data_IF_682940724766
#
_entry.id   IF_682940724766
#
_cell.length_a   1.000
_cell.length_b   1.000
_cell.length_c   1.000
_cell.angle_alpha   90.00
_cell.angle_beta   90.00
_cell.angle_gamma   90.00
#
_symmetry.space_group_name_H-M   'P 1'
#
loop_
_entity.id
_entity.type
_entity.pdbx_description
1 polymer ?
#
# COMPACT_ATOMS: atom_id res chain seq x y z
N UNK A 1 14.94 -23.29 -17.01
CA UNK A 1 13.76 -22.30 -16.48
C UNK A 1 12.52 -22.56 -16.98
N UNK A 2 11.71 -22.84 -16.63
CA UNK A 2 10.18 -23.37 -17.57
C UNK A 2 9.65 -21.96 -18.45
N UNK A 3 9.05 -22.40 -19.48
CA UNK A 3 9.12 -20.75 -20.21
C UNK A 3 7.67 -20.51 -19.50
N UNK A 4 7.67 -18.86 -19.01
CA UNK A 4 6.56 -18.51 -18.33
C UNK A 4 5.43 -18.45 -19.85
N UNK A 5 4.16 -18.73 -19.47
CA UNK A 5 2.91 -18.68 -20.77
C UNK A 5 3.27 -17.07 -20.80
N UNK A 6 3.90 -16.92 -22.08
CA UNK A 6 3.92 -15.38 -22.92
C UNK A 6 3.29 -14.96 -23.72
N UNK A 7 2.06 -16.02 -23.55
CA UNK A 7 1.08 -15.98 -24.89
C UNK A 7 -0.13 -16.44 -24.32
N UNK A 8 -1.38 -15.63 -23.80
CA UNK A 8 -2.49 -16.46 -23.50
C UNK A 8 -3.23 -16.62 -25.30
N UNK A 9 -3.88 -17.46 -25.57
CA UNK A 9 -4.76 -17.62 -26.81
C UNK A 9 -6.03 -18.03 -26.47
N UNK A 10 -7.20 -17.28 -27.92
CA UNK A 10 -8.23 -18.26 -27.70
C UNK A 10 -9.15 -18.06 -26.34
N UNK A 11 -8.78 -18.85 -25.26
CA UNK A 11 -10.21 -19.03 -24.69
C UNK A 11 -9.92 -18.89 -23.13
N UNK A 12 -10.28 -17.65 -22.36
CA UNK A 12 -9.99 -18.33 -20.85
C UNK A 12 -11.33 -18.86 -20.64
N UNK A 13 -11.64 -20.27 -21.24
CA UNK A 13 -12.92 -21.11 -20.91
C UNK A 13 -12.66 -21.81 -19.90
N UNK A 14 -13.99 -21.93 -19.08
CA UNK A 14 -13.69 -22.46 -18.01
C UNK A 14 -13.84 -22.21 -16.70
N UNK A 15 -13.98 -21.00 -16.53
CA UNK A 15 -13.75 -20.33 -14.96
C UNK A 15 -15.37 -20.89 -14.14
N UNK A 16 -15.67 -21.29 -13.60
CA UNK A 16 -16.88 -21.99 -13.14
C UNK A 16 -17.82 -21.17 -12.48
N UNK A 17 -17.31 -19.86 -12.19
CA UNK A 17 -17.98 -18.72 -11.63
C UNK A 17 -18.09 -17.22 -12.82
N UNK A 18 -19.59 -16.85 -13.03
CA UNK A 18 -19.58 -15.22 -13.72
C UNK A 18 -18.40 -14.74 -13.47
N UNK A 19 -18.04 -13.53 -14.20
CA UNK A 19 -17.13 -12.41 -14.08
C UNK A 19 -15.74 -12.86 -14.56
N UNK A 20 -15.55 -13.32 -15.40
CA UNK A 20 -13.88 -13.88 -16.07
C UNK A 20 -13.78 -12.34 -16.33
N UNK A 21 -12.64 -11.65 -16.30
CA UNK A 21 -12.04 -10.72 -17.10
C UNK A 21 -11.75 -11.10 -18.36
N UNK A 22 -11.69 -10.51 -19.72
CA UNK A 22 -11.92 -10.69 -20.80
C UNK A 22 -10.43 -10.56 -21.39
N UNK A 23 -9.80 -11.97 -22.27
CA UNK A 23 -8.67 -11.93 -23.01
C UNK A 23 -8.22 -10.01 -23.10
N UNK A 24 -8.83 -9.81 -24.06
CA UNK A 24 -8.91 -8.19 -24.77
C UNK A 24 -8.52 -7.22 -23.41
N UNK A 25 -8.55 -7.53 -22.49
CA UNK A 25 -8.34 -6.49 -20.93
C UNK A 25 -6.92 -6.87 -20.25
N UNK A 26 -7.24 -8.27 -20.22
CA UNK A 26 -5.85 -9.01 -19.23
C UNK A 26 -4.69 -9.15 -20.22
N UNK A 27 -4.71 -9.45 -21.51
CA UNK A 27 -3.63 -10.08 -22.31
C UNK A 27 -2.44 -9.26 -22.41
N UNK A 28 -2.76 -7.76 -22.95
CA UNK A 28 -2.09 -6.47 -22.32
C UNK A 28 -1.11 -6.15 -21.00
N UNK A 29 -2.04 -6.51 -20.09
CA UNK A 29 -1.61 -6.35 -18.94
C UNK A 29 -0.77 -7.46 -18.58
N UNK A 30 -0.98 -8.88 -18.81
CA UNK A 30 -0.37 -9.84 -18.45
C UNK A 30 0.87 -9.98 -19.00
N UNK A 31 1.04 -9.65 -20.83
CA UNK A 31 2.45 -9.35 -22.11
C UNK A 31 3.16 -7.91 -20.50
N UNK A 32 2.87 -7.08 -20.23
CA UNK A 32 3.59 -5.98 -20.11
C UNK A 32 4.10 -6.42 -18.39
N UNK A 33 3.57 -7.25 -17.55
CA UNK A 33 4.37 -7.41 -16.38
C UNK A 33 5.34 -8.60 -16.85
N UNK A 34 5.44 -9.27 -17.57
CA UNK A 34 6.07 -10.44 -18.33
C UNK A 34 5.48 -11.96 -17.84
N UNK A 35 4.36 -11.69 -17.82
CA UNK A 35 3.44 -13.07 -17.20
C UNK A 35 2.83 -12.91 -15.37
N UNK A 36 2.01 -13.14 -15.45
CA UNK A 36 1.57 -13.92 -14.07
C UNK A 36 2.15 -15.16 -13.24
N UNK A 37 3.16 -14.97 -12.29
CA UNK A 37 3.08 -16.21 -11.76
C UNK A 37 2.12 -16.98 -10.91
N UNK A 38 1.32 -16.23 -10.62
CA UNK A 38 -0.43 -16.94 -10.21
C UNK A 38 -1.20 -15.79 -9.87
N UNK A 39 -2.49 -16.73 -10.54
CA UNK A 39 -3.64 -15.83 -10.24
C UNK A 39 -4.42 -16.47 -8.37
N UNK A 40 -4.79 -15.57 -7.48
CA UNK A 40 -5.07 -15.71 -6.31
C UNK A 40 -6.34 -15.89 -6.44
N UNK A 41 -7.30 -16.02 -7.53
CA UNK A 41 -8.64 -16.12 -7.55
C UNK A 41 -9.26 -16.58 -8.17
N UNK A 42 -8.53 -17.24 -9.41
CA UNK A 42 -9.35 -18.51 -10.34
C UNK A 42 -9.32 -19.87 -9.59
N UNK A 43 -10.13 -20.31 -10.28
CA UNK A 43 -10.41 -21.77 -10.47
C UNK A 43 -9.04 -22.26 -11.18
N UNK A 44 -8.82 -23.56 -11.32
CA UNK A 44 -7.59 -24.01 -11.54
C UNK A 44 -7.85 -24.32 -13.16
N UNK A 45 -8.74 -24.29 -13.60
CA UNK A 45 -9.14 -23.84 -15.10
C UNK A 45 -8.33 -22.56 -16.33
N UNK A 46 -8.98 -21.73 -15.30
CA UNK A 46 -7.78 -20.33 -16.07
C UNK A 46 -6.96 -20.87 -16.35
N UNK A 47 -5.99 -20.16 -17.95
CA UNK A 47 -4.61 -19.88 -18.00
C UNK A 47 -4.29 -17.96 -17.76
N UNK A 48 -4.99 -17.70 -17.01
CA UNK A 48 -4.36 -16.06 -16.76
C UNK A 48 -2.61 -15.89 -16.58
N UNK A 49 -2.45 -17.52 -15.39
CA UNK A 49 -1.47 -17.21 -14.61
C UNK A 49 -0.72 -18.89 -14.42
N UNK A 50 0.58 -18.89 -13.80
CA UNK A 50 0.73 -20.25 -14.14
C UNK A 50 0.60 -21.51 -13.53
N UNK A 51 0.07 -20.40 -11.97
CA UNK A 51 -0.93 -21.64 -11.06
C UNK A 51 -1.56 -20.82 -10.46
N UNK A 52 -2.63 -21.38 -10.38
CA UNK A 52 -4.47 -21.07 -9.70
C UNK A 52 -4.42 -21.27 -8.71
N UNK A 53 -4.48 -20.53 -7.14
CA UNK A 53 -4.66 -20.39 -6.10
C UNK A 53 -5.83 -20.87 -5.05
N UNK A 54 -7.05 -19.97 -5.89
CA UNK A 54 -8.18 -20.10 -5.42
C UNK A 54 -9.13 -20.95 -4.26
N UNK A 55 -8.86 -22.19 -4.98
CA UNK A 55 -9.31 -23.50 -4.19
C UNK A 55 -8.25 -24.25 -3.08
N UNK A 56 -7.19 -23.95 -3.66
CA UNK A 56 -6.27 -24.87 -2.24
C UNK A 56 -6.04 -23.43 -1.34
N UNK A 57 -6.69 -22.36 -1.28
CA UNK A 57 -6.43 -21.06 -0.58
C UNK A 57 -5.73 -19.82 -0.78
N UNK A 58 -6.51 -18.92 -1.81
CA UNK A 58 -5.98 -17.58 -2.37
C UNK A 58 -5.80 -16.89 -1.11
N UNK A 59 -6.56 -16.59 -0.11
CA UNK A 59 -5.97 -15.51 1.11
C UNK A 59 -4.88 -16.30 2.27
N UNK A 60 -4.80 -17.69 1.91
CA UNK A 60 -3.97 -18.02 2.83
C UNK A 60 -2.56 -18.37 2.22
N UNK A 61 -2.44 -18.39 1.45
CA UNK A 61 -0.83 -18.43 0.94
C UNK A 61 -0.08 -16.88 0.55
N UNK A 62 0.94 -17.60 1.09
CA UNK A 62 2.02 -16.90 1.53
C UNK A 62 2.05 -15.70 -0.40
N UNK A 63 1.83 -14.81 -0.61
CA UNK A 63 1.78 -14.18 -2.30
C UNK A 63 3.23 -13.65 -2.23
N UNK A 64 4.44 -13.68 -1.58
CA UNK A 64 5.36 -13.25 -1.46
C UNK A 64 6.59 -14.60 -1.88
N UNK A 65 6.19 -15.97 -2.49
CA UNK A 65 6.52 -16.70 -2.88
C UNK A 65 6.59 -16.54 -4.33
N UNK A 66 6.08 -15.69 -4.91
CA UNK A 66 5.58 -14.82 -6.25
C UNK A 66 5.80 -13.32 -6.92
N UNK A 67 6.62 -13.47 -7.94
CA UNK A 67 7.45 -12.31 -8.45
C UNK A 67 5.90 -11.09 -8.80
N UNK A 68 4.96 -12.33 -9.79
CA UNK A 68 3.94 -11.40 -10.18
C UNK A 68 2.51 -11.97 -10.39
N UNK A 69 1.54 -11.26 -9.33
CA UNK A 69 0.01 -11.95 -8.74
C UNK A 69 -0.82 -11.25 -9.54
N UNK A 70 -1.67 -12.33 -10.09
CA UNK A 70 -3.17 -11.40 -10.34
C UNK A 70 -4.20 -11.40 -9.73
N UNK A 71 -4.69 -10.92 -9.27
CA UNK A 71 -6.35 -10.63 -7.94
C UNK A 71 -7.56 -9.98 -8.67
N UNK A 72 -8.08 -10.76 -9.19
CA UNK A 72 -9.86 -9.98 -9.61
C UNK A 72 -10.32 -10.62 -8.44
N UNK A 73 -10.73 -10.21 -7.81
CA UNK A 73 -10.67 -10.61 -6.18
C UNK A 73 -12.90 -10.90 -6.23
N UNK A 74 -13.22 -11.65 -5.12
CA UNK A 74 -14.82 -11.60 -5.15
C UNK A 74 -15.35 -10.22 -4.79
N UNK A 75 -16.67 -9.39 -5.57
CA UNK A 75 -17.34 -8.28 -5.19
C UNK A 75 -18.29 -8.24 -4.11
N UNK A 76 -18.25 -9.05 -3.27
CA UNK A 76 -18.76 -9.36 -2.41
C UNK A 76 -18.91 -8.52 -1.02
N UNK A 77 -19.68 -8.27 -0.07
CA UNK A 77 -19.38 -7.69 1.03
C UNK A 77 -18.49 -8.42 1.74
N UNK A 78 -17.51 -7.45 2.17
CA UNK A 78 -16.46 -7.96 2.90
C UNK A 78 -14.86 -8.75 2.49
N UNK A 79 -15.44 -9.13 1.17
CA UNK A 79 -14.84 -9.86 0.15
C UNK A 79 -13.64 -8.66 -0.27
N UNK A 80 -13.08 -7.33 -0.62
CA UNK A 80 -12.10 -6.60 -1.57
C UNK A 80 -11.30 -6.40 -0.37
N UNK A 81 -11.85 -5.97 0.67
CA UNK A 81 -11.18 -5.30 2.45
C UNK A 81 -10.06 -6.63 2.16
N UNK A 82 -10.41 -7.83 2.75
CA UNK A 82 -9.21 -8.83 2.31
C UNK A 82 -8.12 -9.02 1.70
N UNK A 83 -8.29 -9.20 0.39
CA UNK A 83 -7.58 -9.31 -0.65
C UNK A 83 -6.90 -8.04 -1.20
N UNK A 84 -7.33 -6.45 -0.83
CA UNK A 84 -6.62 -5.93 -0.77
C UNK A 84 -5.43 -5.67 0.01
N UNK A 85 -6.07 -5.61 1.31
CA UNK A 85 -5.06 -6.08 2.68
C UNK A 85 -3.49 -6.43 2.03
N UNK A 86 -4.33 -7.77 1.97
CA UNK A 86 -2.80 -8.82 1.34
C UNK A 86 -2.33 -8.01 0.05
N UNK A 87 -2.75 -7.45 -0.70
CA UNK A 87 -2.01 -6.83 -1.83
C UNK A 87 -1.02 -5.90 -1.49
N UNK A 88 -1.41 -4.66 -0.40
CA UNK A 88 -0.80 -3.87 0.03
C UNK A 88 0.07 -4.47 0.89
N UNK A 89 0.41 -5.55 1.83
CA UNK A 89 1.16 -6.46 2.70
C UNK A 89 1.84 -6.83 2.56
N UNK A 90 1.79 -7.61 0.76
CA UNK A 90 2.74 -8.59 0.12
C UNK A 90 4.39 -8.43 -0.20
N UNK A 91 4.99 -8.92 -0.23
CA UNK A 91 6.49 -8.73 -0.86
C UNK A 91 6.40 -9.06 -2.16
N UNK A 92 6.00 -9.56 -2.79
CA UNK A 92 5.79 -9.83 -4.25
C UNK A 92 6.26 -8.78 -5.39
N UNK A 93 6.69 -8.90 -6.26
CA UNK A 93 7.77 -8.02 -7.14
C UNK A 93 6.20 -7.11 -7.80
N UNK A 94 5.48 -7.36 -8.18
CA UNK A 94 4.17 -7.10 -8.60
C UNK A 94 2.87 -7.18 -8.47
N UNK A 95 2.18 -6.39 -8.00
CA UNK A 95 0.59 -7.36 -7.65
C UNK A 95 -0.76 -6.45 -8.84
N UNK A 96 -1.22 -7.07 -9.52
CA UNK A 96 -2.31 -5.99 -9.75
C UNK A 96 -4.00 -6.82 -9.80
N UNK A 97 -4.21 -5.59 -9.44
CA UNK A 97 -5.52 -6.17 -8.87
C UNK A 97 -7.10 -5.38 -9.41
N UNK A 98 -8.28 -6.35 -9.60
CA UNK A 98 -8.93 -5.42 -10.08
C UNK A 98 -10.48 -5.20 -9.38
N UNK A 99 -10.85 -4.18 -9.06
CA UNK A 99 -11.74 -4.11 -8.08
C UNK A 99 -12.91 -2.94 -8.21
N UNK A 100 -14.15 -2.58 -7.72
CA UNK A 100 -14.96 -1.61 -8.10
C UNK A 100 -14.52 -0.42 -7.92
N UNK A 101 -14.65 0.68 -8.82
CA UNK A 101 -14.83 1.77 -8.15
C UNK A 101 -15.79 2.25 -7.77
N UNK A 102 -15.82 2.22 -6.10
CA UNK A 102 -16.86 2.76 -5.35
C UNK A 102 -15.78 3.46 -4.11
N UNK A 103 -15.34 4.49 -4.31
CA UNK A 103 -14.06 5.74 -3.41
C UNK A 103 -14.99 5.82 -2.09
N UNK A 104 -16.63 5.90 -1.85
CA UNK A 104 -17.07 5.67 -0.85
C UNK A 104 -17.13 4.64 0.10
N UNK A 105 -16.34 3.35 -0.49
CA UNK A 105 -16.06 1.95 0.50
C UNK A 105 -14.49 2.51 1.08
N UNK A 106 -14.43 1.31 2.42
CA UNK A 106 -13.58 1.53 3.07
C UNK A 106 -12.36 1.26 2.22
N UNK A 107 -12.53 -0.23 1.71
CA UNK A 107 -11.68 -0.86 1.00
C UNK A 107 -10.88 0.35 -0.22
N UNK A 108 -11.55 0.96 -0.18
CA UNK A 108 -11.19 2.17 -1.80
C UNK A 108 -9.91 3.01 -1.35
N UNK A 109 -10.68 3.24 -0.10
CA UNK A 109 -10.05 4.60 0.48
C UNK A 109 -8.34 4.40 1.67
N UNK A 110 -8.68 3.15 1.82
CA UNK A 110 -7.98 2.46 3.17
C UNK A 110 -6.52 1.64 2.10
N UNK A 111 -7.51 1.01 1.34
CA UNK A 111 -6.20 -0.21 0.68
C UNK A 111 -5.99 0.11 -1.35
N UNK A 112 -7.13 0.62 -1.79
CA UNK A 112 -6.70 1.26 -3.21
C UNK A 112 -6.01 2.17 -3.63
N UNK A 113 -5.92 3.32 -2.60
CA UNK A 113 -5.40 4.56 -2.36
C UNK A 113 -3.63 4.24 -1.83
N UNK A 114 -3.64 2.96 -1.75
CA UNK A 114 -2.04 2.75 -1.65
C UNK A 114 -1.07 1.99 -2.70
N UNK A 115 -2.06 1.95 -3.72
CA UNK A 115 -1.58 1.24 -5.07
C UNK A 115 -0.33 2.45 -5.18
N UNK A 116 1.01 1.63 -5.91
CA UNK A 116 1.40 2.40 -6.74
C UNK A 116 1.22 3.82 -8.39
N UNK A 117 0.49 2.33 -8.59
CA UNK A 117 -0.90 3.09 -9.76
C UNK A 117 -2.20 2.68 -9.40
N UNK A 118 -3.06 3.43 -9.76
CA UNK A 118 -4.36 3.15 -9.83
C UNK A 118 -4.61 3.76 -11.88
N UNK A 119 -5.48 2.84 -12.54
CA UNK A 119 -6.29 3.02 -13.44
C UNK A 119 -7.79 2.63 -13.58
N UNK A 120 -8.27 3.83 -14.19
CA UNK A 120 -10.07 3.99 -14.09
C UNK A 120 -10.19 3.70 -15.48
N UNK A 121 -10.28 2.35 -15.97
CA UNK A 121 -10.88 2.03 -17.35
C UNK A 121 -12.34 3.08 -17.92
N UNK A 122 -12.34 2.90 -18.86
CA UNK A 122 -14.08 2.39 -19.47
C UNK A 122 -14.56 1.11 -18.72
N UNK A 123 -15.86 1.03 -19.01
CA UNK A 123 -16.51 -0.07 -18.01
C UNK A 123 -15.98 -1.52 -19.12
N UNK A 124 -15.99 -2.47 -18.18
CA UNK A 124 -15.57 -3.92 -18.76
C UNK A 124 -16.48 -4.41 -18.97
N UNK A 125 -16.93 -5.50 -20.11
CA UNK A 125 -17.66 -6.06 -20.11
C UNK A 125 -17.47 -7.41 -20.02
N UNK A 126 -17.48 -7.73 -18.41
CA UNK A 126 -16.97 -9.46 -18.12
C UNK A 126 -17.77 -10.77 -18.94
N UNK A 127 -16.82 -11.65 -19.37
CA UNK A 127 -17.36 -13.14 -20.05
C UNK A 127 -18.83 -13.13 -19.54
N UNK A 128 -19.61 -13.42 -19.48
CA UNK A 128 -20.59 -14.39 -19.39
C UNK A 128 -21.84 -13.25 -18.82
N UNK A 129 -21.96 -12.00 -18.72
CA UNK A 129 -22.61 -11.11 -18.87
C UNK A 129 -22.97 -10.34 -19.94
N UNK A 130 -24.40 -10.26 -20.48
CA UNK A 130 -24.77 -9.36 -21.28
C UNK A 130 -24.73 -7.89 -21.32
N UNK A 131 -24.34 -7.22 -20.33
CA UNK A 131 -24.41 -5.78 -20.57
C UNK A 131 -22.72 -5.60 -19.54
N UNK A 132 -21.71 -4.82 -19.76
CA UNK A 132 -20.92 -4.71 -19.15
C UNK A 132 -21.38 -4.00 -17.84
N UNK A 133 -19.76 -4.02 -17.01
CA UNK A 133 -20.41 -3.79 -15.42
C UNK A 133 -21.07 -2.68 -15.22
N UNK A 134 -21.99 -2.80 -14.57
CA UNK A 134 -23.06 -2.19 -13.75
C UNK A 134 -22.33 -1.00 -12.62
N UNK A 135 -21.22 -1.30 -12.80
CA UNK A 135 -20.39 -0.50 -11.74
C UNK A 135 -18.94 -0.19 -12.29
N UNK A 136 -18.44 0.89 -12.20
CA UNK A 136 -17.24 1.57 -12.66
C UNK A 136 -15.77 0.42 -12.01
N UNK A 137 -14.90 0.07 -12.88
CA UNK A 137 -13.82 -0.19 -12.34
C UNK A 137 -12.48 0.27 -12.26
N UNK A 138 -11.50 -0.45 -11.78
CA UNK A 138 -10.17 0.42 -10.93
C UNK A 138 -9.31 -1.03 -11.21
N UNK A 139 -8.41 -0.80 -11.44
CA UNK A 139 -7.12 -1.02 -11.79
C UNK A 139 -6.13 -0.70 -10.58
N UNK A 140 -5.78 -1.90 -9.39
CA UNK A 140 -4.54 -1.29 -8.57
C UNK A 140 -3.24 -2.23 -9.02
N UNK A 141 -2.13 -0.72 -8.87
CA UNK A 141 -1.12 -1.68 -9.37
C UNK A 141 -0.02 -1.23 -7.85
N UNK A 142 0.46 -2.31 -7.45
CA UNK A 142 1.02 -2.53 -5.37
C UNK A 142 2.57 -3.04 -5.47
N UNK A 143 3.71 -2.69 -5.66
CA UNK A 143 4.70 -3.10 -5.67
C UNK A 143 5.71 -2.14 -6.64
N UNK A 144 6.17 -3.11 -7.54
CA UNK A 144 7.10 -2.11 -8.65
C UNK A 144 5.85 -2.41 -9.97
N UNK A 145 5.87 -0.98 -10.96
CA UNK A 145 5.14 -0.47 -11.81
C UNK A 145 6.25 -0.35 -13.01
N UNK A 146 6.20 -2.01 -14.04
CA UNK A 146 6.61 -1.75 -14.86
C UNK A 146 6.00 -0.61 -15.90
N UNK A 147 7.68 -0.59 -16.67
CA UNK A 147 7.51 0.84 -17.74
C UNK A 147 6.26 0.37 -18.74
N UNK A 148 6.33 -0.96 -19.08
CA UNK A 148 5.21 -1.12 -20.16
C UNK A 148 4.13 -1.23 -19.72
N UNK A 149 3.79 -1.56 -18.28
CA UNK A 149 2.48 -1.07 -17.65
C UNK A 149 1.81 -0.08 -17.60
N UNK A 150 2.63 0.57 -17.10
CA UNK A 150 2.60 2.33 -17.33
C UNK A 150 2.41 2.58 -18.53
N UNK A 151 2.91 1.98 -19.50
CA UNK A 151 2.74 3.13 -20.61
C UNK A 151 1.20 2.35 -21.59
N UNK A 152 0.97 0.80 -21.17
CA UNK A 152 0.19 0.46 -21.67
C UNK A 152 -1.38 1.15 -20.99
N UNK A 153 -1.02 1.42 -19.49
CA UNK A 153 -2.61 2.26 -19.36
C UNK A 153 -2.71 3.87 -19.60
N UNK A 154 -1.59 4.36 -19.87
CA UNK A 154 -1.96 5.84 -20.43
C UNK A 154 -1.81 5.93 -21.73
N UNK A 155 -1.90 4.84 -22.90
CA UNK A 155 -2.47 4.37 -23.86
C UNK A 155 -3.75 4.02 -23.85
N UNK A 156 -4.57 3.68 -22.82
CA UNK A 156 -5.79 3.38 -22.83
C UNK A 156 -6.63 4.79 -22.60
N UNK A 157 -8.09 4.84 -23.29
CA UNK A 157 -9.00 5.37 -22.30
C UNK A 157 -9.61 5.65 -21.00
N UNK A 158 -9.63 6.31 -20.15
CA UNK A 158 -9.52 6.25 -18.57
C UNK A 158 -8.79 7.47 -18.26
N UNK A 159 -8.62 7.11 -17.12
CA UNK A 159 -7.45 8.25 -15.95
C UNK A 159 -6.45 7.12 -15.44
N UNK A 160 -5.56 7.61 -15.58
CA UNK A 160 -4.46 6.82 -15.03
C UNK A 160 -4.04 7.88 -13.42
N UNK A 161 -3.96 7.66 -12.78
CA UNK A 161 -2.90 8.21 -11.23
C UNK A 161 -2.25 7.34 -10.81
N UNK A 162 -1.07 8.22 -10.23
CA UNK A 162 -0.22 7.70 -9.41
C UNK A 162 -0.48 8.30 -8.02
N UNK A 163 -1.10 7.57 -7.13
CA UNK A 163 -1.11 8.25 -6.02
C UNK A 163 -0.83 9.07 -4.90
N UNK A 164 0.50 8.63 -5.50
CA UNK A 164 2.23 8.34 -4.77
C UNK A 164 1.70 7.98 -3.29
N UNK A 165 3.05 7.52 -2.83
CA UNK A 165 2.57 7.18 -1.50
C UNK A 165 2.26 7.77 -0.40
N UNK A 166 1.35 8.60 -0.79
CA UNK A 166 0.81 9.47 0.16
C UNK A 166 -0.66 9.21 0.51
N UNK A 167 -1.05 7.67 0.03
CA UNK A 167 -2.12 7.15 0.52
C UNK A 167 -2.00 7.52 2.26
N UNK A 168 -0.62 7.41 2.57
CA UNK A 168 -0.19 7.45 3.87
C UNK A 168 -0.64 8.44 4.50
N UNK A 169 -1.02 9.86 3.76
CA UNK A 169 -1.62 11.31 4.37
C UNK A 169 -2.84 10.78 4.46
N UNK A 170 -3.37 10.52 4.10
CA UNK A 170 -4.86 10.52 4.82
C UNK A 170 -5.12 9.30 6.00
N UNK A 171 -4.76 8.31 6.24
CA UNK A 171 -4.31 7.38 7.33
C UNK A 171 -3.77 8.14 8.08
N UNK A 172 -2.93 9.10 8.08
CA UNK A 172 -1.23 9.52 8.52
C UNK A 172 -2.49 11.51 9.12
N UNK A 173 -3.58 11.77 8.55
CA UNK A 173 -4.07 12.74 9.04
C UNK A 173 -5.01 12.00 10.25
N UNK A 174 -5.72 11.28 10.32
CA UNK A 174 -6.20 10.85 11.09
C UNK A 174 -5.53 10.53 12.66
N UNK A 175 -4.44 10.36 12.63
CA UNK A 175 -3.44 10.29 13.67
C UNK A 175 -2.42 11.05 14.05
N UNK A 176 -2.62 12.27 13.20
CA UNK A 176 -1.85 13.53 13.54
C UNK A 176 -2.65 14.44 14.45
N UNK A 177 -1.88 15.54 15.61
CA UNK A 177 -3.01 16.50 16.24
C UNK A 177 -3.55 17.23 15.05
N UNK A 178 -4.35 17.94 15.15
CA UNK A 178 -4.96 18.97 14.29
C UNK A 178 -4.20 20.27 14.06
N UNK A 179 -3.22 20.39 14.73
CA UNK A 179 -2.51 21.82 14.64
C UNK A 179 -1.02 20.88 14.08
N UNK A 180 -0.94 20.41 13.38
CA UNK A 180 0.17 19.63 12.56
C UNK A 180 -0.03 19.76 11.30
N UNK A 181 0.67 20.32 10.36
CA UNK A 181 0.54 20.72 8.94
C UNK A 181 1.57 19.82 8.27
N UNK A 182 1.13 19.32 6.89
CA UNK A 182 2.12 19.35 6.19
C UNK A 182 2.75 20.39 4.54
N UNK A 183 3.74 20.17 4.56
CA UNK A 183 4.69 20.79 3.85
C UNK A 183 5.39 20.62 2.91
N UNK A 184 4.97 20.75 1.72
CA UNK A 184 5.76 20.10 0.47
C UNK A 184 6.97 20.97 0.12
N UNK A 185 8.18 20.35 -0.03
CA UNK A 185 9.09 20.59 -0.11
C UNK A 185 9.28 21.33 -1.55
N UNK A 186 10.32 22.25 -1.89
CA UNK A 186 10.82 23.13 -2.77
C UNK A 186 11.13 22.75 -4.26
N UNK A 187 11.76 21.47 -3.51
CA UNK A 187 12.28 20.46 -4.59
C UNK A 187 11.29 19.03 -5.41
N UNK A 188 9.87 19.60 -4.74
CA UNK A 188 9.06 18.73 -5.34
C UNK A 188 8.51 17.43 -5.14
N UNK A 189 9.83 17.03 -4.17
CA UNK A 189 9.65 15.40 -3.80
C UNK A 189 9.67 15.18 -2.19
N UNK A 190 8.91 14.47 -2.27
CA UNK A 190 8.45 14.43 -0.27
C UNK A 190 7.55 15.75 0.07
N UNK A 191 7.68 15.22 1.46
CA UNK A 191 6.71 16.10 2.53
C UNK A 191 6.92 15.75 4.05
N UNK A 192 6.92 17.88 4.49
CA UNK A 192 7.11 17.11 5.78
C UNK A 192 5.90 17.68 6.77
N UNK A 193 6.12 16.88 8.04
CA UNK A 193 4.92 17.48 8.93
C UNK A 193 5.82 18.29 9.54
N UNK A 194 4.83 19.39 10.20
CA UNK A 194 5.19 20.87 10.88
C UNK A 194 4.48 20.99 12.00
N UNK A 195 4.82 20.54 13.47
CA UNK A 195 4.45 21.27 14.68
C UNK A 195 4.19 22.64 14.38
N UNK A 196 3.10 22.98 15.41
CA UNK A 196 2.76 24.19 15.61
C UNK A 196 3.72 25.12 16.24
N UNK A 197 5.06 24.71 16.75
CA UNK A 197 6.10 25.26 17.62
C UNK A 197 7.46 25.17 16.38
N UNK A 198 6.92 24.58 14.83
CA UNK A 198 8.13 24.54 14.37
C UNK A 198 8.81 23.09 13.79
N UNK A 199 8.73 22.66 15.00
CA UNK A 199 9.07 20.87 15.15
C UNK A 199 8.78 20.44 13.75
N UNK A 200 9.67 19.70 12.98
CA UNK A 200 9.69 19.27 11.54
C UNK A 200 9.84 17.75 11.67
N UNK A 201 9.09 16.63 11.24
CA UNK A 201 9.35 15.01 10.59
C UNK A 201 9.28 15.37 9.03
N UNK A 202 10.76 14.51 8.96
CA UNK A 202 11.23 14.29 7.65
C UNK A 202 11.45 12.96 7.46
N UNK A 203 11.37 12.73 5.67
CA UNK A 203 12.20 11.83 5.60
C UNK A 203 13.67 11.41 5.76
N UNK A 204 14.18 10.64 6.19
CA UNK A 204 15.65 10.58 6.98
C UNK A 204 17.11 10.15 5.15
N UNK A 205 16.25 10.03 4.32
CA UNK A 205 16.70 9.69 2.97
C UNK A 205 17.78 10.94 2.58
N UNK A 206 16.84 11.82 2.61
CA UNK A 206 16.99 13.17 2.47
C UNK A 206 18.26 13.80 2.69
N UNK A 207 18.50 13.20 3.81
CA UNK A 207 20.13 13.62 4.71
C UNK A 207 19.94 14.98 5.51
N UNK A 208 18.60 15.66 5.72
CA UNK A 208 18.45 17.01 6.30
C UNK A 208 17.93 17.10 7.96
N UNK A 209 18.17 15.57 8.20
CA UNK A 209 17.39 15.22 10.03
C UNK A 209 18.63 15.72 11.07
N UNK A 210 18.44 16.69 12.12
CA UNK A 210 19.20 17.14 12.96
C UNK A 210 18.80 15.91 13.81
N UNK A 211 18.03 15.70 14.14
CA UNK A 211 17.99 14.13 15.16
C UNK A 211 17.38 13.11 14.10
N UNK A 212 18.09 12.40 14.13
CA UNK A 212 17.98 11.01 13.51
C UNK A 212 17.18 10.14 14.43
N UNK A 213 15.98 9.39 14.01
CA UNK A 213 15.60 8.67 15.35
C UNK A 213 15.14 7.17 15.05
N UNK A 214 15.63 6.62 14.26
CA UNK A 214 16.12 5.33 13.34
C UNK A 214 16.46 4.23 14.77
N UNK A 215 16.07 2.83 14.31
CA UNK A 215 16.00 1.90 15.24
C UNK A 215 17.49 2.19 16.33
N UNK A 216 18.89 2.48 16.12
CA UNK A 216 19.63 2.80 17.08
C UNK A 216 19.86 3.52 18.12
N UNK A 217 18.53 4.88 18.02
CA UNK A 217 18.49 6.16 18.58
C UNK A 217 17.71 5.49 20.19
N UNK A 218 17.72 5.80 20.87
CA UNK A 218 16.82 5.87 22.01
C UNK A 218 15.29 6.13 21.81
N UNK A 219 15.19 6.91 20.46
CA UNK A 219 13.88 7.20 20.39
C UNK A 219 13.65 6.06 19.33
N UNK A 220 14.45 5.36 18.73
CA UNK A 220 13.95 3.95 18.24
C UNK A 220 12.82 3.27 18.42
N UNK A 221 11.95 2.95 17.52
CA UNK A 221 10.67 1.99 17.74
C UNK A 221 11.06 0.73 17.47
N UNK A 222 11.20 -0.16 19.40
CA UNK A 222 11.83 -1.44 19.23
C UNK A 222 10.57 -2.61 19.10
N UNK A 223 9.24 -1.97 18.40
CA UNK A 223 8.41 -2.56 18.30
C UNK A 223 8.43 -3.12 16.59
N UNK A 224 9.08 -4.00 16.27
CA UNK A 224 9.45 -4.40 15.05
C UNK A 224 8.30 -5.06 13.73
N UNK A 225 8.06 -4.62 12.85
CA UNK A 225 7.31 -5.18 11.87
C UNK A 225 7.70 -6.63 11.14
N UNK A 226 6.89 -7.33 10.22
CA UNK A 226 7.82 -8.31 10.25
C UNK A 226 8.65 -8.20 8.68
N UNK A 227 8.69 -7.25 8.34
CA UNK A 227 9.87 -6.40 7.66
C UNK A 227 11.14 -6.48 7.69
N UNK A 228 11.36 -6.07 9.37
CA UNK A 228 12.49 -5.84 10.09
C UNK A 228 12.88 -7.28 11.37
N UNK A 229 12.28 -8.42 10.87
CA UNK A 229 12.48 -9.38 11.15
C UNK A 229 11.30 -9.47 12.88
N UNK A 230 9.89 -8.72 13.31
CA UNK A 230 9.00 -9.10 13.89
C UNK A 230 7.82 -9.22 13.48
N UNK A 231 7.12 -8.80 14.55
CA UNK A 231 5.40 -9.91 13.93
C UNK A 231 4.45 -8.78 14.44
N UNK A 232 4.70 -7.46 13.64
CA UNK A 232 3.68 -6.44 14.15
C UNK A 232 3.81 -5.77 12.59
N UNK A 233 1.84 -5.50 12.36
CA UNK A 233 2.12 -4.79 11.25
C UNK A 233 2.47 -3.07 11.63
N UNK A 234 2.71 -2.44 10.50
CA UNK A 234 2.46 -0.99 10.48
C UNK A 234 1.82 -0.45 11.48
N UNK A 235 0.93 -0.17 11.40
CA UNK A 235 -0.21 0.09 12.92
C UNK A 235 0.08 0.10 14.00
N UNK A 236 -0.22 -1.63 14.11
CA UNK A 236 0.21 -2.20 15.21
C UNK A 236 1.68 -1.93 16.24
N UNK A 237 3.23 -2.06 15.23
CA UNK A 237 3.77 -1.35 16.01
C UNK A 237 4.19 0.36 16.14
N UNK A 238 3.36 0.86 15.68
CA UNK A 238 2.82 2.46 15.92
C UNK A 238 2.28 2.52 16.64
N UNK A 239 1.06 1.98 16.98
CA UNK A 239 0.27 1.51 18.74
C UNK A 239 0.87 1.41 19.68
N UNK A 240 1.35 0.25 19.47
CA UNK A 240 2.48 -0.22 20.81
C UNK A 240 3.96 0.83 20.75
N UNK A 241 4.24 1.55 19.91
CA UNK A 241 5.63 2.63 20.14
C UNK A 241 4.52 3.83 20.73
N UNK A 242 3.25 4.26 20.82
CA UNK A 242 2.70 5.26 21.38
C UNK A 242 2.44 4.78 22.60
N UNK A 243 2.40 3.75 23.25
CA UNK A 243 2.34 3.19 24.87
C UNK A 243 3.07 3.44 25.54
N UNK A 244 4.15 2.58 24.73
CA UNK A 244 5.65 2.95 25.49
C UNK A 244 6.11 3.78 25.55
N UNK A 245 5.77 4.72 24.30
CA UNK A 245 6.51 5.99 24.51
C UNK A 245 6.25 7.03 25.45
N UNK A 246 4.70 7.16 25.88
CA UNK A 246 3.79 7.76 27.12
C UNK A 246 4.10 7.39 28.58
N UNK A 247 4.15 5.64 28.55
CA UNK A 247 4.53 5.31 29.70
C UNK A 247 6.21 5.90 29.79
N UNK A 248 7.11 5.47 28.78
CA UNK A 248 8.29 6.50 29.24
C UNK A 248 8.05 7.73 30.04
N UNK A 249 7.86 8.37 29.07
CA UNK A 249 7.22 9.70 29.98
C UNK A 249 6.95 10.47 31.32
N UNK A 250 5.42 9.41 31.78
CA UNK A 250 4.95 9.01 32.60
C UNK A 250 5.78 8.57 33.95
N UNK A 251 6.65 7.73 33.81
CA UNK A 251 7.56 6.90 34.54
C UNK A 251 8.62 7.40 34.83
N UNK A 252 9.39 8.26 33.86
CA UNK A 252 10.79 8.15 33.52
C UNK A 252 11.57 6.78 34.01
N UNK A 253 11.17 5.85 33.02
CA UNK A 253 11.44 4.83 33.15
C UNK A 253 11.68 4.21 31.56
N UNK A 254 12.89 4.42 30.79
CA UNK A 254 13.40 3.96 29.48
C UNK A 254 14.70 4.87 29.25
N UNK A 255 14.78 4.33 27.62
CA UNK A 255 15.92 5.03 27.01
C UNK A 255 16.10 6.21 27.11
N UNK A 256 14.52 7.19 27.11
CA UNK A 256 14.91 8.94 26.88
C UNK A 256 13.34 9.06 28.31
N UNK A 257 13.69 10.33 28.60
CA UNK A 257 12.72 11.08 29.56
C UNK A 257 12.01 12.28 28.76
N UNK A 258 11.02 13.10 30.05
CA UNK A 258 10.85 13.94 28.70
C UNK A 258 11.18 15.43 28.61
N UNK A 259 12.39 15.47 29.27
CA UNK A 259 13.81 17.00 28.55
C UNK A 259 13.86 16.34 27.35
N UNK A 260 14.43 14.86 27.33
CA UNK A 260 15.05 14.41 25.89
C UNK A 260 14.22 14.72 24.74
N UNK A 261 12.91 14.42 24.69
CA UNK A 261 11.63 14.76 24.51
C UNK A 261 11.47 16.22 23.77
N UNK A 262 11.54 17.05 24.83
CA UNK A 262 11.45 18.68 24.57
C UNK A 262 12.80 19.35 24.08
N UNK A 263 13.77 18.45 23.97
CA UNK A 263 14.94 18.81 23.34
C UNK A 263 14.82 18.52 21.66
N UNK A 264 13.89 18.27 21.05
CA UNK A 264 13.73 17.90 19.90
C UNK A 264 12.46 19.44 19.39
N UNK A 265 11.96 20.28 20.35
CA UNK A 265 11.01 21.32 19.76
C UNK A 265 11.63 22.03 19.28
N UNK A 266 10.88 22.47 17.55
CA UNK A 266 11.91 23.54 16.93
C UNK A 266 12.53 22.56 15.88
N UNK A 267 12.97 21.15 16.41
CA UNK A 267 14.10 21.10 14.99
C UNK A 267 13.61 20.06 14.18
N UNK A 268 14.45 19.10 13.09
CA UNK A 268 14.17 18.51 12.29
C UNK A 268 14.62 17.38 12.50
N UNK A 269 13.26 16.34 13.06
CA UNK A 269 13.08 14.93 13.52
C UNK A 269 13.44 14.01 11.87
N UNK A 270 14.32 13.12 11.80
CA UNK A 270 14.14 12.16 10.47
C UNK A 270 14.01 10.96 10.93
N UNK A 271 12.97 10.39 10.14
CA UNK A 271 12.46 9.21 10.33
C UNK A 271 12.48 8.32 8.87
N UNK A 272 13.24 7.20 8.31
CA UNK A 272 13.17 6.68 7.36
C UNK A 272 11.79 6.09 6.47
N UNK A 273 10.84 5.85 7.86
CA UNK A 273 9.48 5.35 7.39
C UNK A 273 8.86 6.73 6.23
N UNK A 274 8.80 8.16 6.77
CA UNK A 274 8.31 9.29 6.02
C UNK A 274 8.13 8.94 4.88
N UNK A 275 6.59 9.40 3.92
CA UNK A 275 5.68 9.59 4.77
C UNK A 275 5.17 8.87 5.39
N UNK A 276 5.16 7.63 5.06
CA UNK A 276 4.29 6.30 5.65
C UNK A 276 4.04 6.52 7.42
N UNK A 277 3.05 5.76 7.74
CA UNK A 277 2.91 5.83 9.34
C UNK A 277 4.00 4.71 10.23
N UNK A 278 4.54 6.30 11.04
CA UNK A 278 5.52 6.10 11.78
C UNK A 278 5.44 6.24 13.05
N UNK A 279 6.63 5.71 14.24
CA UNK A 279 6.53 6.25 15.11
C UNK A 279 6.81 7.37 15.58
N UNK A 280 7.71 8.07 14.57
CA UNK A 280 8.14 9.85 14.52
C UNK A 280 7.28 10.73 14.62
N UNK A 281 5.49 10.16 14.22
CA UNK A 281 4.53 10.81 14.32
C UNK A 281 3.55 10.72 15.84
N UNK A 282 4.39 9.83 16.58
CA UNK A 282 4.26 9.75 18.02
C UNK A 282 4.72 11.12 18.59
N UNK A 283 5.88 11.21 19.00
CA UNK A 283 6.54 12.21 18.98
C UNK A 283 6.84 13.71 18.67
N UNK A 284 6.20 13.64 17.70
CA UNK A 284 5.85 15.42 17.14
C UNK A 284 4.54 15.14 16.99
N UNK A 285 3.40 14.92 17.31
CA UNK A 285 1.82 14.62 18.14
C UNK A 285 2.18 15.24 19.39
N UNK A 286 2.79 14.82 20.22
CA UNK A 286 3.13 14.82 22.11
C UNK A 286 3.68 16.46 22.01
N UNK A 287 4.63 16.49 21.01
CA UNK A 287 5.25 18.21 21.18
C UNK A 287 4.43 19.05 20.81
N UNK A 288 3.38 18.69 19.51
CA UNK A 288 2.59 19.57 19.10
C UNK A 288 1.08 19.87 20.06
N UNK A 289 0.92 18.71 21.23
CA UNK A 289 0.03 18.65 21.86
C UNK A 289 -0.06 19.50 23.51
N UNK A 290 1.71 19.70 23.50
CA UNK A 290 2.52 20.09 25.20
C UNK A 290 3.10 21.69 24.77
N UNK A 291 2.57 22.04 23.85
CA UNK A 291 3.78 23.32 23.15
C UNK A 291 2.54 24.50 23.06
#
# INVERSE_FOLDING_TARGET
MPSRQRTLSGDIESGSGKYNTPLSEVKPISDAVGGFDVDVCASKDSQLADVNIRETGGLTADWSNYDTVWCNHPYARGEPQRWLEEAVETDAQTVVTLSRCDTSTQYFRDYLMEADLLHFPDRIEFVGESNGADFANVYGVFGEVPDELRAHFLSQSGVTIAPGRSGSTRVISEWLHDSVTFEQRDDGDGVALVGPDGTRLVDNHDGYADHRIGRSNKFGNPFKTSQDGGNYTRGESVEMYRGWFHGCLETGSGPFDADDVEALRGEQIGCWCVPKLCHGMVILNHLAKTG
#
